data_IF_028800777214
#
_entry.id   IF_028800777214
#
_cell.length_a   1.000
_cell.length_b   1.000
_cell.length_c   1.000
_cell.angle_alpha   90.00
_cell.angle_beta   90.00
_cell.angle_gamma   90.00
#
_symmetry.space_group_name_H-M   'P 1'
#
loop_
_entity.id
_entity.type
_entity.pdbx_description
1 polymer ?
#
# COMPACT_ATOMS: atom_id res chain seq x y z
N UNK A 1 4.85 -34.96 0.20
CA UNK A 1 5.33 -33.47 -0.40
C UNK A 1 3.97 -33.23 -0.99
N UNK A 2 3.73 -32.31 -0.46
CA UNK A 2 2.03 -32.25 -1.08
C UNK A 2 2.35 -31.14 -1.83
N UNK A 3 2.27 -31.08 -3.09
CA UNK A 3 2.28 -30.35 -4.20
C UNK A 3 1.46 -29.37 -4.27
N UNK A 4 1.58 -28.17 -3.86
CA UNK A 4 0.77 -26.87 -3.62
C UNK A 4 0.93 -26.18 -5.40
N UNK A 5 -0.43 -27.09 -6.04
CA UNK A 5 -0.29 -26.63 -7.49
C UNK A 5 -1.12 -24.98 -7.57
N UNK A 6 -0.38 -24.16 -7.36
CA UNK A 6 -0.83 -22.54 -7.42
C UNK A 6 -1.15 -22.57 -8.31
N UNK A 7 -2.10 -22.16 -8.84
CA UNK A 7 -3.21 -21.36 -10.16
C UNK A 7 -2.69 -20.08 -10.41
N UNK A 8 -2.23 -19.90 -10.88
CA UNK A 8 -1.94 -18.28 -12.13
C UNK A 8 -2.81 -17.98 -12.34
N UNK A 9 -4.34 -17.73 -12.18
CA UNK A 9 -5.38 -17.15 -13.04
C UNK A 9 -5.69 -15.61 -13.29
N UNK A 10 -5.41 -15.66 -14.96
CA UNK A 10 -5.81 -14.05 -15.32
C UNK A 10 -6.32 -14.10 -16.29
N UNK A 11 -7.48 -15.12 -16.55
CA UNK A 11 -8.20 -15.46 -17.75
C UNK A 11 -8.87 -13.85 -17.80
N UNK A 12 -10.14 -13.71 -18.74
CA UNK A 12 -11.16 -13.29 -18.70
C UNK A 12 -12.23 -13.16 -17.99
N UNK A 13 -12.37 -14.42 -18.02
CA UNK A 13 -13.93 -14.82 -17.05
C UNK A 13 -13.68 -14.63 -15.80
N UNK A 14 -11.90 -15.13 -15.36
CA UNK A 14 -11.50 -15.10 -13.96
C UNK A 14 -11.32 -13.23 -13.52
N UNK A 15 -11.03 -12.57 -14.44
CA UNK A 15 -11.17 -10.79 -14.33
C UNK A 15 -12.60 -10.12 -14.22
N UNK A 16 -13.30 -11.26 -15.01
CA UNK A 16 -14.61 -11.01 -14.94
C UNK A 16 -15.27 -10.92 -13.61
N UNK A 17 -15.25 -12.44 -13.01
CA UNK A 17 -15.84 -12.82 -11.95
C UNK A 17 -15.49 -11.77 -10.48
N UNK A 18 -14.31 -11.61 -10.43
CA UNK A 18 -13.70 -10.64 -9.69
C UNK A 18 -14.25 -9.31 -9.77
N UNK A 19 -14.67 -8.48 -10.96
CA UNK A 19 -14.91 -7.24 -11.33
C UNK A 19 -16.45 -7.45 -10.39
N UNK A 20 -17.52 -8.53 -11.03
CA UNK A 20 -18.56 -8.32 -10.83
C UNK A 20 -18.80 -8.95 -9.13
N UNK A 21 -17.80 -9.28 -8.08
CA UNK A 21 -18.36 -9.65 -6.44
C UNK A 21 -17.77 -7.95 -6.33
N UNK A 22 -16.86 -7.39 -6.77
CA UNK A 22 -16.61 -5.64 -6.58
C UNK A 22 -17.51 -5.10 -6.35
N UNK A 23 -17.96 -5.45 -7.36
CA UNK A 23 -19.12 -4.47 -7.91
C UNK A 23 -20.33 -4.14 -6.67
N UNK A 24 -20.60 -5.97 -6.45
CA UNK A 24 -22.02 -6.20 -6.01
C UNK A 24 -21.31 -6.05 -4.45
N UNK A 25 -20.46 -5.97 -3.89
CA UNK A 25 -19.89 -5.42 -2.57
C UNK A 25 -20.38 -4.13 -2.57
N UNK A 26 -19.73 -2.95 -3.16
CA UNK A 26 -19.82 -2.01 -3.31
C UNK A 26 -20.88 -0.92 -3.33
N UNK A 27 -21.77 -1.96 -4.34
CA UNK A 27 -23.05 -1.61 -4.11
C UNK A 27 -23.93 -2.09 -2.84
N UNK A 28 -23.69 -2.76 -1.91
CA UNK A 28 -24.23 -2.97 -0.94
C UNK A 28 -23.41 -2.73 0.21
N UNK A 29 -21.91 -1.89 0.32
CA UNK A 29 -21.30 -1.23 1.55
C UNK A 29 -21.17 0.01 1.46
N UNK A 30 -21.33 0.33 0.39
CA UNK A 30 -20.62 1.81 -0.27
C UNK A 30 -19.42 1.36 -0.65
N UNK A 31 -18.56 3.23 -0.46
CA UNK A 31 -17.58 3.08 -0.63
C UNK A 31 -16.74 2.44 0.61
N UNK A 32 -15.25 2.05 0.16
CA UNK A 32 -14.32 1.08 0.96
C UNK A 32 -13.85 2.55 1.83
N UNK A 33 -13.85 2.50 3.34
CA UNK A 33 -12.67 4.10 3.76
C UNK A 33 -11.31 4.14 3.34
N UNK A 34 -10.37 2.90 3.35
CA UNK A 34 -9.24 2.65 3.02
C UNK A 34 -8.64 1.79 2.02
N UNK A 35 -8.03 2.85 1.21
CA UNK A 35 -7.58 2.13 -0.11
C UNK A 35 -5.66 2.20 0.23
N UNK A 36 -5.29 0.72 0.14
CA UNK A 36 -4.01 0.57 0.60
C UNK A 36 -3.12 0.20 -0.76
N UNK A 37 -2.00 0.72 -1.21
CA UNK A 37 -1.10 0.23 -2.54
C UNK A 37 0.43 -0.29 -1.03
N UNK A 38 0.37 -1.72 -1.01
CA UNK A 38 2.32 -2.03 -0.82
C UNK A 38 2.79 -2.51 -2.12
N UNK A 39 4.03 -1.66 -2.22
CA UNK A 39 5.33 -2.35 -3.28
C UNK A 39 5.74 -3.23 -2.49
N UNK A 40 6.25 -4.39 -3.25
CA UNK A 40 7.31 -4.99 -2.58
C UNK A 40 8.35 -4.54 -2.79
N UNK A 41 9.41 -4.82 -1.84
CA UNK A 41 10.94 -4.81 -1.20
C UNK A 41 11.76 -6.01 -2.06
N UNK A 42 11.61 -5.59 -3.92
CA UNK A 42 12.63 -6.37 -4.30
C UNK A 42 14.04 -7.22 -3.94
N UNK A 43 14.20 -6.12 -2.86
CA UNK A 43 15.95 -6.16 -2.31
C UNK A 43 16.16 -6.25 -0.84
N UNK A 44 15.03 -6.98 -0.37
CA UNK A 44 14.71 -7.59 0.72
C UNK A 44 15.79 -9.15 1.22
N UNK A 45 15.71 -9.41 2.12
CA UNK A 45 17.17 -11.00 2.73
C UNK A 45 16.11 -11.98 2.43
N UNK A 46 15.02 -11.64 2.83
CA UNK A 46 14.22 -12.81 2.70
C UNK A 46 14.14 -13.46 1.15
N UNK A 47 14.56 -12.13 -0.03
CA UNK A 47 14.57 -13.03 -1.55
C UNK A 47 15.79 -13.61 -1.57
N UNK A 48 16.74 -13.35 -1.04
CA UNK A 48 18.65 -13.66 -1.23
C UNK A 48 17.99 -15.25 -0.57
N UNK A 49 17.47 -15.44 0.28
CA UNK A 49 17.46 -17.11 0.77
C UNK A 49 16.74 -18.29 -0.01
N UNK A 50 15.99 -17.20 -1.17
CA UNK A 50 15.19 -18.13 -1.93
C UNK A 50 15.99 -18.54 -3.07
N UNK A 51 16.79 -18.06 -3.86
CA UNK A 51 17.32 -17.46 -5.03
C UNK A 51 18.08 -19.18 -4.84
N UNK A 52 18.29 -19.98 -5.78
CA UNK A 52 19.12 -21.45 -5.88
C UNK A 52 20.48 -20.54 -5.98
N UNK A 53 22.00 -21.72 -6.28
CA UNK A 53 23.13 -21.43 -6.43
C UNK A 53 23.01 -20.73 -7.39
N UNK A 54 23.39 -19.64 -8.12
CA UNK A 54 23.50 -18.53 -9.51
C UNK A 54 22.58 -17.94 -9.78
N UNK A 55 21.09 -18.07 -9.12
CA UNK A 55 20.21 -16.94 -9.50
C UNK A 55 21.07 -15.87 -8.34
N UNK A 56 21.00 -14.69 -8.74
CA UNK A 56 21.06 -13.50 -8.71
C UNK A 56 20.15 -11.90 -7.61
N UNK A 57 19.25 -12.13 -8.77
CA UNK A 57 18.05 -11.21 -9.34
C UNK A 57 16.75 -12.00 -8.85
N UNK A 58 15.57 -11.41 -7.96
CA UNK A 58 14.49 -11.78 -8.57
C UNK A 58 13.93 -11.51 -10.09
N UNK A 59 14.27 -11.14 -10.87
CA UNK A 59 13.80 -11.38 -12.34
C UNK A 59 14.48 -12.40 -13.38
N UNK A 60 15.03 -13.01 -12.76
CA UNK A 60 15.97 -14.47 -13.06
C UNK A 60 14.89 -15.88 -12.81
N UNK A 61 14.34 -15.39 -11.53
CA UNK A 61 13.21 -16.45 -11.48
C UNK A 61 11.82 -15.96 -11.00
N UNK A 62 11.33 -15.26 -12.17
CA UNK A 62 9.96 -14.31 -11.67
C UNK A 62 8.73 -14.85 -11.22
N UNK A 63 8.84 -16.41 -11.55
CA UNK A 63 7.58 -17.42 -10.80
C UNK A 63 8.17 -17.35 -9.65
N UNK A 64 9.47 -18.11 -8.96
CA UNK A 64 9.24 -18.45 -7.77
C UNK A 64 8.94 -16.75 -6.55
N UNK A 65 10.10 -15.64 -7.47
CA UNK A 65 9.62 -14.55 -6.82
C UNK A 65 8.53 -14.06 -6.21
N UNK A 66 7.46 -14.20 -7.83
CA UNK A 66 6.17 -13.76 -7.85
C UNK A 66 5.45 -14.95 -6.44
N UNK A 67 5.52 -16.13 -6.27
CA UNK A 67 4.93 -17.11 -5.33
C UNK A 67 5.52 -16.88 -4.05
N UNK A 68 6.83 -16.67 -3.71
CA UNK A 68 6.89 -16.41 -2.40
C UNK A 68 6.95 -14.81 -2.20
N UNK A 69 6.36 -13.76 -2.94
CA UNK A 69 5.45 -12.67 -2.11
C UNK A 69 4.64 -12.65 -2.11
N UNK A 70 3.43 -13.73 -2.72
CA UNK A 70 2.23 -13.79 -2.64
C UNK A 70 2.12 -14.90 -1.40
N UNK A 71 2.87 -15.39 -1.02
CA UNK A 71 2.91 -16.37 0.26
C UNK A 71 3.25 -15.29 1.09
N UNK A 72 4.28 -14.63 1.48
CA UNK A 72 4.18 -13.53 2.40
C UNK A 72 3.31 -13.03 2.94
N UNK A 73 2.27 -11.90 1.78
CA UNK A 73 1.39 -11.06 1.84
C UNK A 73 0.13 -12.03 1.85
N UNK A 74 0.35 -13.14 1.81
CA UNK A 74 -1.07 -14.18 2.33
C UNK A 74 -0.92 -13.93 4.02
N UNK A 75 0.51 -14.07 4.54
CA UNK A 75 0.82 -14.77 6.24
C UNK A 75 0.62 -12.89 6.70
N UNK A 76 1.08 -12.15 5.78
CA UNK A 76 0.81 -10.80 6.68
C UNK A 76 -0.51 -10.54 6.61
N UNK A 77 -1.36 -10.85 5.34
CA UNK A 77 -2.96 -10.48 5.37
C UNK A 77 -3.77 -10.98 6.46
N UNK A 78 -3.25 -12.18 7.01
CA UNK A 78 -4.35 -13.27 7.29
C UNK A 78 -4.06 -12.91 9.06
N UNK A 79 -2.34 -12.95 9.25
CA UNK A 79 -2.49 -13.21 10.27
C UNK A 79 -1.99 -11.60 11.26
N UNK A 80 -1.98 -10.31 10.19
CA UNK A 80 -1.59 -9.78 10.69
C UNK A 80 -3.14 -8.17 10.82
N UNK A 81 -3.39 -8.08 9.16
CA UNK A 81 -4.43 -7.22 7.96
C UNK A 81 -5.33 -7.68 8.88
N UNK A 82 -6.06 -8.98 8.68
CA UNK A 82 -7.61 -9.31 9.51
C UNK A 82 -7.26 -9.63 10.79
N UNK A 83 -6.39 -9.32 11.64
CA UNK A 83 -6.17 -9.87 12.86
C UNK A 83 -5.76 -7.79 14.20
N UNK A 84 -4.78 -8.24 13.98
CA UNK A 84 -4.14 -7.03 14.47
C UNK A 84 -4.30 -5.67 14.05
N UNK A 85 -4.17 -5.35 12.64
CA UNK A 85 -4.44 -3.89 12.05
C UNK A 85 -6.19 -3.90 12.28
N UNK A 86 -6.91 -5.14 12.04
CA UNK A 86 -8.33 -4.91 12.40
C UNK A 86 -8.74 -4.30 13.38
N UNK A 87 -8.31 -4.30 14.44
CA UNK A 87 -8.33 -4.03 15.50
C UNK A 87 -8.38 -2.27 16.15
N UNK A 88 -7.21 -1.98 15.30
CA UNK A 88 -6.48 -0.93 15.21
C UNK A 88 -7.30 -0.27 14.24
N UNK A 89 -8.30 -0.57 13.48
CA UNK A 89 -9.11 0.52 12.40
C UNK A 89 -10.96 0.27 12.66
N UNK A 90 -11.02 -0.37 13.83
CA UNK A 90 -12.08 -0.70 14.53
C UNK A 90 -13.12 -2.02 14.23
N UNK A 91 -12.02 -2.56 13.13
CA UNK A 91 -12.79 -4.29 12.48
C UNK A 91 -12.73 -4.08 10.96
N UNK A 92 -13.04 -5.23 10.60
CA UNK A 92 -13.13 -5.23 8.84
C UNK A 92 -14.19 -5.54 8.76
N UNK A 93 -15.18 -5.22 7.84
CA UNK A 93 -16.07 -5.55 7.52
C UNK A 93 -16.11 -6.30 6.14
N UNK A 94 -15.70 -6.15 5.19
CA UNK A 94 -15.26 -6.97 4.00
C UNK A 94 -13.81 -6.23 3.95
N UNK A 95 -13.23 -7.08 2.89
CA UNK A 95 -12.07 -6.46 2.16
C UNK A 95 -11.76 -6.82 0.46
N UNK A 96 -11.27 -6.16 -0.23
CA UNK A 96 -10.57 -6.76 -2.10
C UNK A 96 -9.05 -6.79 -1.70
N UNK A 97 -8.62 -7.38 -2.04
CA UNK A 97 -7.20 -7.42 -2.50
C UNK A 97 -6.68 -7.74 -3.83
N UNK A 98 -5.85 -7.27 -4.54
CA UNK A 98 -5.86 -7.77 -6.33
C UNK A 98 -3.85 -7.47 -6.10
N UNK A 99 -3.29 -8.82 -6.07
CA UNK A 99 -1.28 -8.67 -6.76
C UNK A 99 -1.56 -8.75 -8.32
N UNK A 100 -0.89 -7.32 -8.27
CA UNK A 100 -0.24 -7.12 -9.78
C UNK A 100 0.93 -7.16 -9.90
N UNK A 101 1.45 -7.80 -10.97
CA UNK A 101 2.43 -8.11 -11.30
C UNK A 101 2.98 -7.34 -12.80
N UNK A 102 3.83 -6.47 -12.58
CA UNK A 102 4.02 -5.97 -13.68
C UNK A 102 5.43 -6.23 -14.41
N UNK A 103 5.34 -5.73 -15.48
CA UNK A 103 5.97 -5.87 -16.90
C UNK A 103 7.74 -5.66 -16.50
N UNK A 104 8.04 -4.90 -15.73
CA UNK A 104 8.91 -3.82 -15.54
C UNK A 104 9.12 -3.40 -13.72
N UNK A 105 8.46 -3.80 -13.28
CA UNK A 105 8.44 -3.50 -11.85
C UNK A 105 8.29 -4.45 -10.79
N UNK A 106 8.64 -4.07 -9.38
CA UNK A 106 8.06 -4.78 -8.31
C UNK A 106 6.76 -4.92 -8.05
N UNK A 107 6.36 -6.70 -7.47
CA UNK A 107 4.46 -7.02 -7.79
C UNK A 107 3.97 -5.82 -6.70
N UNK A 108 3.22 -5.44 -6.72
CA UNK A 108 2.00 -4.52 -6.04
C UNK A 108 0.83 -5.29 -5.36
N UNK A 109 0.76 -5.13 -4.72
CA UNK A 109 -0.58 -5.10 -3.61
C UNK A 109 -1.56 -4.18 -3.73
N UNK A 110 -2.66 -4.20 -4.22
CA UNK A 110 -3.88 -3.10 -3.97
C UNK A 110 -4.82 -3.90 -3.38
N UNK A 111 -5.23 -3.28 -2.24
CA UNK A 111 -6.12 -3.37 -1.23
C UNK A 111 -7.69 -2.39 -0.78
N UNK A 112 -8.48 -3.15 -1.00
CA UNK A 112 -9.35 -1.93 -0.15
C UNK A 112 -10.46 -2.44 1.10
N UNK A 113 -10.58 -1.73 2.23
CA UNK A 113 -11.07 -2.42 3.21
C UNK A 113 -12.29 -1.50 3.44
N UNK A 114 -13.47 -2.40 3.92
CA UNK A 114 -14.76 -1.51 4.26
C UNK A 114 -14.36 -1.78 5.89
N UNK A 115 -14.36 -0.53 6.51
CA UNK A 115 -14.09 -0.89 8.32
C UNK A 115 -15.42 -0.60 9.11
N UNK A 116 -15.65 -0.98 10.50
CA UNK A 116 -16.23 -0.43 11.40
C UNK A 116 -16.53 0.69 11.29
N UNK A 117 -15.70 1.28 11.40
CA UNK A 117 -15.52 3.42 11.54
C UNK A 117 -15.91 3.98 10.28
N UNK A 118 -15.75 5.38 10.75
CA UNK A 118 -15.92 6.27 9.33
C UNK A 118 -14.63 6.57 8.81
N UNK A 119 -14.70 7.42 7.36
CA UNK A 119 -13.60 8.29 7.38
C UNK A 119 -12.85 9.33 8.44
N UNK A 120 -14.01 9.63 8.99
CA UNK A 120 -13.55 10.39 10.01
C UNK A 120 -13.34 9.98 11.38
N UNK A 121 -14.01 8.97 12.08
CA UNK A 121 -12.97 8.26 12.96
C UNK A 121 -12.00 7.78 12.64
N UNK A 122 -11.82 7.28 12.11
CA UNK A 122 -10.12 7.12 11.39
C UNK A 122 -8.99 8.16 11.59
N UNK A 123 -9.59 9.58 11.06
CA UNK A 123 -8.49 10.36 10.98
C UNK A 123 -8.70 10.95 12.06
N UNK A 124 -9.59 10.90 13.06
CA UNK A 124 -9.44 11.35 14.70
C UNK A 124 -8.23 10.12 15.35
N UNK A 125 -8.54 9.31 14.82
CA UNK A 125 -7.45 8.02 15.20
C UNK A 125 -5.93 8.62 14.89
N UNK A 126 -5.91 8.95 13.53
CA UNK A 126 -4.30 9.20 13.22
C UNK A 126 -3.93 7.91 12.37
N UNK A 127 -5.01 7.10 11.82
CA UNK A 127 -4.71 5.89 11.07
C UNK A 127 -3.42 6.30 9.98
N UNK A 128 -3.76 7.50 9.51
CA UNK A 128 -2.14 7.66 8.14
C UNK A 128 -1.61 8.62 8.81
N UNK A 129 -0.13 8.40 8.62
CA UNK A 129 0.42 9.21 8.97
C UNK A 129 1.23 9.72 7.90
N UNK A 130 2.07 11.48 7.52
CA UNK A 130 3.14 11.62 6.51
C UNK A 130 3.99 12.63 7.04
N UNK A 131 4.59 12.15 8.08
CA UNK A 131 5.45 12.77 9.05
C UNK A 131 6.22 11.66 9.57
N UNK A 132 7.51 12.50 9.60
CA UNK A 132 8.42 11.16 11.01
C UNK A 132 8.33 11.35 12.03
N UNK A 133 8.00 10.08 12.84
CA UNK A 133 7.79 9.72 14.20
C UNK A 133 8.84 11.39 14.89
N UNK A 134 8.54 11.19 15.69
CA UNK A 134 9.09 11.78 17.21
C UNK A 134 9.93 10.96 17.60
N UNK A 135 11.10 11.51 18.00
CA UNK A 135 12.73 10.63 18.63
C UNK A 135 12.50 9.89 19.90
N UNK A 136 11.32 10.74 20.58
CA UNK A 136 11.33 10.58 21.93
C UNK A 136 10.38 9.33 22.56
N UNK A 137 10.32 7.95 21.49
CA UNK A 137 9.93 6.89 22.04
C UNK A 137 11.08 5.48 21.39
N UNK A 138 11.17 4.87 22.41
CA UNK A 138 11.59 3.26 21.96
C UNK A 138 12.05 2.25 20.75
N UNK A 139 10.55 2.98 19.93
CA UNK A 139 9.96 2.41 18.59
C UNK A 139 10.78 4.13 17.53
N UNK A 140 11.00 4.75 17.92
CA UNK A 140 11.07 6.13 17.33
C UNK A 140 12.20 6.04 16.41
N UNK A 141 13.66 5.48 16.61
CA UNK A 141 14.30 5.10 15.27
C UNK A 141 14.56 4.20 14.78
N UNK A 142 13.74 3.50 15.06
CA UNK A 142 13.23 2.46 13.91
C UNK A 142 12.03 2.55 12.99
N UNK A 143 11.37 3.32 13.53
CA UNK A 143 10.07 4.35 12.47
C UNK A 143 10.54 4.91 11.64
N UNK A 144 11.46 5.99 12.08
CA UNK A 144 12.46 6.98 11.71
C UNK A 144 12.85 6.86 10.46
N UNK A 145 13.63 4.94 10.63
CA UNK A 145 14.51 4.50 9.49
C UNK A 145 13.39 4.11 8.41
N UNK A 146 12.77 3.43 8.94
CA UNK A 146 11.38 2.84 7.88
C UNK A 146 11.20 3.82 7.18
N UNK A 147 10.37 5.01 7.67
CA UNK A 147 10.21 6.25 7.11
C UNK A 147 11.39 6.76 6.30
N UNK A 148 12.31 6.70 6.14
CA UNK A 148 13.22 7.41 5.46
C UNK A 148 13.75 6.61 4.42
N UNK A 149 13.44 5.19 4.20
CA UNK A 149 13.83 3.89 3.45
C UNK A 149 12.64 3.77 2.71
N UNK A 150 11.62 3.87 3.36
CA UNK A 150 10.88 3.24 2.39
C UNK A 150 9.29 4.23 2.04
N UNK A 151 9.48 5.40 3.07
CA UNK A 151 8.30 6.10 2.85
C UNK A 151 8.61 7.58 2.46
N UNK A 152 9.95 8.23 2.17
CA UNK A 152 10.50 9.14 0.73
C UNK A 152 10.03 9.09 -0.26
N UNK A 153 9.73 10.02 -1.13
CA UNK A 153 9.62 10.20 -2.36
C UNK A 153 10.76 10.60 -2.81
N UNK A 154 11.95 10.34 -3.24
CA UNK A 154 13.17 10.60 -4.20
C UNK A 154 12.36 11.53 -5.59
N UNK A 155 12.09 12.07 -6.16
CA UNK A 155 11.85 12.55 -7.25
C UNK A 155 12.98 12.04 -8.74
N UNK A 156 12.55 11.07 -8.93
CA UNK A 156 13.18 10.50 -10.11
C UNK A 156 12.77 11.37 -11.47
N UNK A 157 13.70 11.67 -12.53
CA UNK A 157 13.25 12.78 -13.56
C UNK A 157 12.61 12.28 -14.68
N UNK A 158 13.44 10.82 -15.03
CA UNK A 158 12.75 9.96 -15.74
C UNK A 158 11.32 9.18 -15.60
N UNK A 159 11.29 8.88 -14.65
CA UNK A 159 10.22 8.36 -13.88
C UNK A 159 9.12 9.25 -13.90
N UNK A 160 9.23 9.82 -12.75
CA UNK A 160 8.12 11.12 -12.28
C UNK A 160 8.10 12.31 -13.13
N UNK A 161 9.01 12.55 -14.06
CA UNK A 161 8.72 14.04 -14.59
C UNK A 161 9.07 13.34 -15.93
N UNK A 162 8.79 12.28 -16.58
CA UNK A 162 8.99 11.30 -17.71
C UNK A 162 10.16 12.24 -19.00
N UNK A 163 11.04 12.69 -18.42
CA UNK A 163 12.50 12.69 -18.93
C UNK A 163 12.37 14.45 -19.56
N UNK A 164 10.96 15.11 -18.19
CA UNK A 164 10.92 16.34 -18.81
C UNK A 164 11.23 17.54 -17.66
N UNK A 165 12.63 17.77 -17.59
CA UNK A 165 12.89 18.80 -16.16
C UNK A 165 11.84 19.72 -15.96
N UNK A 166 11.31 20.54 -16.94
CA UNK A 166 10.40 21.60 -16.62
C UNK A 166 8.57 21.11 -16.19
N UNK A 167 8.35 19.76 -16.12
CA UNK A 167 7.10 18.71 -15.58
C UNK A 167 7.23 19.05 -14.13
N UNK A 168 6.01 19.19 -13.29
CA UNK A 168 5.84 18.77 -11.85
C UNK A 168 5.88 17.12 -11.81
N UNK A 169 6.36 16.55 -10.84
CA UNK A 169 5.74 15.61 -10.33
C UNK A 169 5.07 14.80 -10.94
N UNK A 170 4.74 13.91 -11.20
CA UNK A 170 3.17 13.28 -11.62
C UNK A 170 2.50 12.81 -10.50
N UNK A 171 3.18 12.42 -9.52
CA UNK A 171 2.52 12.10 -8.12
C UNK A 171 2.68 13.39 -7.47
N UNK A 172 2.79 14.84 -7.68
CA UNK A 172 2.17 16.11 -6.96
C UNK A 172 3.41 16.14 -5.88
N UNK A 173 4.62 15.61 -6.10
CA UNK A 173 5.54 15.94 -4.87
C UNK A 173 6.28 17.61 -5.45
N UNK A 174 6.50 18.48 -4.71
CA UNK A 174 6.49 18.39 -3.31
C UNK A 174 5.08 18.29 -3.09
N UNK A 175 4.38 17.85 -2.03
CA UNK A 175 3.06 17.89 -1.66
C UNK A 175 2.73 19.44 -0.83
N UNK A 176 1.92 19.98 -0.56
CA UNK A 176 1.71 21.28 -0.15
C UNK A 176 1.71 20.83 1.55
N UNK A 177 1.84 22.25 1.85
CA UNK A 177 1.60 21.77 3.57
C UNK A 177 -0.10 22.18 3.91
N UNK A 178 0.18 21.44 4.90
CA UNK A 178 -1.36 21.66 5.57
C UNK A 178 -1.60 21.16 7.14
N UNK A 179 -1.94 21.64 7.92
CA UNK A 179 -1.91 21.96 9.24
C UNK A 179 -2.47 20.87 10.23
N UNK A 180 -3.78 19.62 9.52
CA UNK A 180 -4.34 19.39 10.00
C UNK A 180 -4.94 18.05 8.74
N UNK A 181 -5.33 17.13 8.86
CA UNK A 181 -6.33 15.94 7.55
C UNK A 181 -7.60 16.26 7.72
N UNK A 182 -8.16 16.47 7.02
CA UNK A 182 -10.02 16.52 6.43
C UNK A 182 -10.39 15.79 5.69
N UNK A 183 -11.44 15.65 5.29
CA UNK A 183 -12.33 15.53 4.23
C UNK A 183 -12.76 16.75 3.63
N UNK A 184 -12.74 17.48 2.22
CA UNK A 184 -13.78 17.82 1.70
C UNK A 184 -15.15 17.71 1.71
N UNK A 185 -16.11 18.42 1.07
CA UNK A 185 -17.57 18.39 0.52
C UNK A 185 -17.38 17.44 -0.83
N UNK A 186 -16.51 17.20 -1.23
CA UNK A 186 -16.30 16.34 -2.43
C UNK A 186 -15.77 15.22 -2.11
N UNK A 187 -15.90 14.95 -0.93
CA UNK A 187 -15.30 13.52 0.04
C UNK A 187 -13.65 12.88 -0.77
N UNK A 188 -12.97 14.16 -0.72
CA UNK A 188 -11.51 14.38 -1.38
C UNK A 188 -11.00 14.27 -0.22
N UNK A 189 -10.04 13.61 0.63
CA UNK A 189 -8.99 13.60 1.59
C UNK A 189 -7.65 14.91 1.47
N UNK A 190 -7.89 15.62 1.76
CA UNK A 190 -6.17 16.40 2.31
C UNK A 190 -5.68 15.83 3.71
N UNK A 191 -4.53 15.71 3.56
CA UNK A 191 -3.53 15.19 4.41
C UNK A 191 -2.93 16.25 5.55
N UNK A 192 -2.57 16.50 6.75
CA UNK A 192 -1.73 16.76 7.23
C UNK A 192 -0.43 16.64 6.86
N UNK A 193 0.38 17.77 6.55
CA UNK A 193 1.88 17.60 6.03
C UNK A 193 2.41 19.04 6.92
N UNK A 194 3.50 18.66 7.45
CA UNK A 194 4.42 20.34 7.44
C UNK A 194 5.57 20.23 6.46
N UNK A 195 6.22 21.59 6.73
CA UNK A 195 6.96 21.90 6.09
C UNK A 195 7.99 20.69 5.43
N UNK A 196 9.06 20.08 6.20
CA UNK A 196 9.56 19.22 6.67
C UNK A 196 9.41 17.85 5.96
N UNK A 197 8.07 17.47 5.82
CA UNK A 197 7.54 16.13 5.61
C UNK A 197 7.12 16.23 4.23
N UNK A 198 7.11 17.19 3.13
CA UNK A 198 6.67 17.54 2.13
C UNK A 198 6.47 16.48 0.83
N UNK A 199 7.82 15.38 1.07
CA UNK A 199 8.32 14.37 0.28
C UNK A 199 7.66 13.36 0.91
N UNK A 200 7.12 13.08 1.95
CA UNK A 200 6.84 11.52 2.85
C UNK A 200 5.81 11.28 2.42
N UNK A 201 5.44 10.18 1.80
CA UNK A 201 4.07 8.72 1.67
C UNK A 201 3.15 9.19 2.43
N UNK A 202 1.94 8.45 2.10
CA UNK A 202 1.02 8.67 3.11
C UNK A 202 1.28 7.13 3.56
N UNK A 203 1.64 6.90 4.99
CA UNK A 203 1.45 5.36 5.61
C UNK A 203 1.00 5.38 6.56
N UNK A 204 0.75 3.76 7.36
CA UNK A 204 0.02 3.77 8.21
C UNK A 204 1.39 2.93 9.30
N UNK A 205 1.75 3.45 10.40
CA UNK A 205 2.81 3.00 11.47
C UNK A 205 2.32 1.42 11.56
N UNK A 206 1.54 1.06 11.58
CA UNK A 206 0.82 -0.17 11.91
C UNK A 206 1.58 -1.36 10.90
N UNK A 207 1.12 -1.34 9.67
CA UNK A 207 1.57 -2.19 8.88
C UNK A 207 2.92 -1.96 8.68
N UNK A 208 3.22 -0.85 8.38
CA UNK A 208 5.32 -0.29 8.38
C UNK A 208 5.99 -0.89 9.03
N UNK A 209 5.80 -1.07 10.40
CA UNK A 209 6.50 -1.65 11.11
C UNK A 209 6.59 -3.42 11.18
N UNK A 210 5.34 -3.90 10.58
CA UNK A 210 5.18 -5.33 10.83
C UNK A 210 5.76 -5.55 9.08
N UNK A 211 5.18 -5.58 7.95
CA UNK A 211 5.60 -5.84 6.73
C UNK A 211 6.59 -5.33 6.02
N UNK A 212 7.14 -3.88 6.81
CA UNK A 212 8.04 -3.37 6.17
C UNK A 212 8.68 -2.76 4.68
N UNK A 213 7.60 -2.46 4.08
CA UNK A 213 7.51 -2.34 2.71
C UNK A 213 7.15 -1.00 2.26
N UNK A 214 7.55 -0.22 1.19
CA UNK A 214 7.10 1.01 0.94
C UNK A 214 5.40 0.69 0.42
N UNK A 215 4.46 2.27 0.92
CA UNK A 215 3.42 1.54 1.17
C UNK A 215 2.54 2.93 0.39
N UNK A 216 1.80 3.44 -0.05
CA UNK A 216 0.50 4.23 0.19
C UNK A 216 -0.94 4.22 0.37
N UNK A 217 -1.15 4.68 1.78
CA UNK A 217 -2.16 4.66 2.61
C UNK A 217 -3.42 5.33 2.42
N UNK A 218 -4.39 5.14 1.71
CA UNK A 218 -5.27 6.61 1.94
C UNK A 218 -6.98 6.30 2.24
N UNK A 219 -7.25 7.31 2.94
CA UNK A 219 -9.45 7.74 3.19
C UNK A 219 -9.48 7.73 1.91
N UNK A 220 -10.60 6.94 1.45
CA UNK A 220 -11.81 6.49 0.52
C UNK A 220 -13.16 7.42 0.89
N UNK A 221 -13.46 8.45 1.04
CA UNK A 221 -14.42 9.48 0.76
C UNK A 221 -15.79 9.23 -0.40
N UNK A 222 -15.38 8.55 -1.65
CA UNK A 222 -15.94 8.73 -2.80
C UNK A 222 -16.14 7.77 -3.14
N UNK A 223 -17.17 7.34 -3.99
CA UNK A 223 -17.61 6.22 -4.72
C UNK A 223 -16.97 5.66 -5.60
N UNK A 224 -15.90 6.46 -5.87
CA UNK A 224 -14.84 6.17 -7.22
C UNK A 224 -13.71 6.25 -6.84
N UNK A 225 -13.03 4.70 -6.60
CA UNK A 225 -11.54 4.19 -6.90
C UNK A 225 -10.66 5.31 -8.54
N UNK A 226 -10.39 5.79 -7.95
CA UNK A 226 -9.19 6.53 -9.25
C UNK A 226 -8.07 5.33 -8.81
N UNK A 227 -8.05 4.24 -9.08
CA UNK A 227 -6.77 3.84 -9.61
C UNK A 227 -6.24 3.67 -10.64
N UNK A 228 -5.20 4.93 -10.19
CA UNK A 228 -4.33 5.56 -10.92
C UNK A 228 -2.85 4.44 -11.70
N UNK A 229 -3.38 3.42 -12.50
CA UNK A 229 -2.37 2.59 -12.81
C UNK A 229 -1.51 3.76 -13.87
#
# INVERSE_FOLDING_TARGET
MNNIFVVIASSYAYKRKNFLDFQCIFENLDAPQLFLTFTCDDKSEDFKGILSDGIRFPWEDPVLFSLHFKRKWLNFFTDYICKHFARQIGGIKEHIWVMEIQDRGSPHIYMVLWTNKSVQELIEMNIIHTWFPEDSSSNGPIMHDLVNRLQLHKCNDNYCKRGDLTKKCRFGYSKPYFPVTFLDSEHRCTYKRDVGDVYVNNYSPYPLDDFRTSMDVQYNGVRYLQIKI
#
